data_IF_223845318887
#
_entry.id   IF_223845318887
#
_cell.length_a   1.000
_cell.length_b   1.000
_cell.length_c   1.000
_cell.angle_alpha   90.00
_cell.angle_beta   90.00
_cell.angle_gamma   90.00
#
_symmetry.space_group_name_H-M   'P 1'
#
loop_
_entity.id
_entity.type
_entity.pdbx_description
1 polymer ?
#
# COMPACT_ATOMS: atom_id res chain seq x y z
N UNK A 1 3.44 22.35 -11.32
CA UNK A 1 3.40 21.83 -12.72
C UNK A 1 1.71 22.37 -12.96
N UNK A 2 1.12 22.38 -14.11
CA UNK A 2 0.39 23.37 -14.97
C UNK A 2 -0.59 22.27 -15.25
N UNK A 3 -1.76 22.23 -15.14
CA UNK A 3 -2.81 21.00 -15.56
C UNK A 3 -2.95 21.36 -17.25
N UNK A 4 -2.99 20.46 -18.50
CA UNK A 4 -3.33 20.95 -19.27
C UNK A 4 -4.82 20.25 -20.09
N UNK A 5 -5.21 19.74 -19.37
CA UNK A 5 -7.00 18.95 -18.86
C UNK A 5 -7.85 19.91 -17.95
N UNK A 6 -8.93 20.60 -18.90
CA UNK A 6 -9.73 21.14 -18.02
C UNK A 6 -11.55 20.48 -18.11
N UNK A 7 -10.88 19.03 -18.72
CA UNK A 7 -12.21 18.35 -19.01
C UNK A 7 -12.75 17.76 -17.43
N UNK A 8 -13.94 17.82 -16.65
CA UNK A 8 -13.89 17.25 -15.47
C UNK A 8 -14.15 16.09 -15.74
N UNK A 9 -14.63 15.30 -16.54
CA UNK A 9 -15.18 13.93 -17.37
C UNK A 9 -13.84 13.57 -17.61
N UNK A 10 -12.85 13.85 -18.03
CA UNK A 10 -11.74 13.27 -18.32
C UNK A 10 -10.68 12.65 -17.20
N UNK A 11 -10.85 11.26 -16.71
CA UNK A 11 -9.73 10.90 -15.72
C UNK A 11 -8.18 10.59 -16.19
N UNK A 12 -7.72 11.45 -16.81
CA UNK A 12 -6.25 11.96 -17.19
C UNK A 12 -5.59 12.95 -17.17
N UNK A 13 -4.23 13.14 -15.88
CA UNK A 13 -3.61 13.84 -15.75
C UNK A 13 -2.35 14.24 -16.53
N UNK A 14 -2.55 15.51 -17.30
CA UNK A 14 -1.62 16.04 -18.12
C UNK A 14 -0.93 17.11 -17.42
N UNK A 15 0.15 17.08 -17.59
CA UNK A 15 1.32 18.60 -17.25
C UNK A 15 2.20 18.70 -17.63
N UNK A 16 2.39 19.96 -18.02
CA UNK A 16 3.81 20.47 -18.07
C UNK A 16 5.14 21.12 -17.12
N UNK A 17 6.53 20.41 -17.37
CA UNK A 17 6.67 20.79 -15.74
C UNK A 17 8.39 20.41 -17.03
N UNK A 18 9.25 21.85 -16.17
CA UNK A 18 10.55 21.99 -16.82
C UNK A 18 11.82 21.80 -15.56
N UNK A 19 12.31 21.14 -15.35
CA UNK A 19 13.45 21.38 -14.57
C UNK A 19 14.92 21.95 -14.91
N UNK A 20 15.58 22.48 -14.10
CA UNK A 20 16.47 23.53 -14.03
C UNK A 20 17.69 22.55 -14.01
N UNK A 21 18.67 22.83 -14.80
CA UNK A 21 19.98 22.34 -15.42
C UNK A 21 20.33 21.55 -14.36
N UNK A 22 20.72 20.25 -13.85
CA UNK A 22 21.26 19.90 -12.28
C UNK A 22 20.13 19.63 -11.55
N UNK A 23 18.79 20.06 -11.61
CA UNK A 23 17.77 19.39 -10.31
C UNK A 23 17.55 17.61 -10.63
N UNK A 24 17.71 17.17 -9.37
CA UNK A 24 17.09 15.66 -8.80
C UNK A 24 15.88 15.77 -8.32
N UNK A 25 15.02 14.96 -8.97
CA UNK A 25 13.79 14.46 -8.36
C UNK A 25 13.77 14.04 -7.06
N UNK A 26 12.99 13.86 -6.04
CA UNK A 26 12.81 12.69 -4.47
C UNK A 26 12.16 12.14 -5.82
N UNK A 27 12.83 10.16 -5.17
CA UNK A 27 12.16 9.07 -5.76
C UNK A 27 10.10 9.34 -4.88
N UNK A 28 9.66 8.53 -6.14
CA UNK A 28 8.73 8.26 -5.76
C UNK A 28 7.81 7.65 -6.12
N UNK A 29 6.38 6.61 -6.08
CA UNK A 29 5.75 5.67 -6.32
C UNK A 29 4.87 6.37 -6.91
N UNK A 30 4.09 5.70 -8.52
CA UNK A 30 2.44 5.85 -8.48
C UNK A 30 1.80 4.36 -8.33
N UNK A 31 0.93 4.70 -7.46
CA UNK A 31 -0.36 3.48 -6.89
C UNK A 31 -1.25 3.81 -7.89
N UNK A 32 -1.99 2.87 -8.29
CA UNK A 32 -2.99 2.80 -9.61
C UNK A 32 -3.20 3.19 -10.58
N UNK A 33 -2.09 3.68 -10.78
CA UNK A 33 -1.76 4.11 -12.55
C UNK A 33 -0.57 3.92 -13.27
N UNK A 34 0.17 4.47 -13.99
CA UNK A 34 1.25 4.81 -14.82
C UNK A 34 1.19 5.95 -15.11
N UNK A 35 2.75 6.82 -15.11
CA UNK A 35 2.87 8.00 -16.03
C UNK A 35 3.80 7.63 -17.18
N UNK A 36 3.27 8.75 -17.93
CA UNK A 36 4.01 8.75 -19.23
C UNK A 36 4.47 10.05 -19.17
N UNK A 37 6.31 9.88 -19.20
CA UNK A 37 7.29 11.07 -19.62
C UNK A 37 7.37 11.21 -20.70
N UNK A 38 6.92 12.12 -21.89
CA UNK A 38 7.18 12.36 -22.88
C UNK A 38 8.57 13.75 -23.26
N UNK A 39 9.40 13.26 -23.43
CA UNK A 39 10.62 14.49 -23.66
C UNK A 39 10.30 15.06 -24.43
N UNK A 40 9.84 16.70 -24.30
CA UNK A 40 9.38 17.48 -25.26
C UNK A 40 11.15 18.92 -25.55
N UNK A 41 11.79 18.67 -24.48
CA UNK A 41 13.20 19.48 -25.16
C UNK A 41 14.31 18.61 -23.52
N UNK A 42 15.68 19.58 -23.64
CA UNK A 42 16.60 19.42 -23.28
C UNK A 42 17.04 17.78 -22.81
N UNK A 43 17.77 17.66 -22.17
CA UNK A 43 18.23 16.06 -21.84
C UNK A 43 18.30 15.93 -20.26
N UNK A 44 18.39 14.93 -19.90
CA UNK A 44 18.95 14.26 -18.80
C UNK A 44 18.53 12.72 -18.23
N UNK A 45 18.67 12.65 -16.87
CA UNK A 45 18.63 10.66 -16.68
C UNK A 45 17.51 10.09 -15.99
N UNK A 46 16.74 9.93 -16.38
CA UNK A 46 15.50 8.41 -15.52
C UNK A 46 16.30 7.34 -15.21
N UNK A 47 15.58 6.66 -13.77
CA UNK A 47 15.48 5.62 -13.44
C UNK A 47 14.43 5.01 -12.55
N UNK A 48 14.28 3.74 -13.00
CA UNK A 48 13.31 2.77 -11.89
C UNK A 48 14.58 2.21 -11.06
N UNK A 49 13.84 2.03 -9.58
CA UNK A 49 14.58 0.87 -8.73
C UNK A 49 14.93 -0.56 -9.35
N UNK A 50 16.50 -0.82 -8.81
CA UNK A 50 16.92 -1.78 -9.48
C UNK A 50 17.16 -2.24 -10.89
N UNK A 51 17.15 -0.73 -11.77
CA UNK A 51 17.69 -1.22 -13.30
C UNK A 51 18.64 0.13 -13.69
N UNK A 52 19.11 0.28 -14.86
CA UNK A 52 19.97 0.87 -15.10
C UNK A 52 19.45 2.28 -15.50
N UNK A 53 20.28 3.22 -14.99
CA UNK A 53 19.68 4.52 -15.65
C UNK A 53 19.31 4.68 -16.85
N UNK A 54 18.52 5.51 -17.64
CA UNK A 54 18.44 5.69 -18.90
C UNK A 54 18.38 7.22 -19.24
N UNK A 55 19.57 7.17 -20.31
CA UNK A 55 19.66 8.80 -20.78
C UNK A 55 18.58 8.77 -21.68
N UNK A 56 18.01 10.06 -21.13
CA UNK A 56 16.98 10.79 -22.24
C UNK A 56 17.15 12.30 -22.76
N UNK A 57 16.55 12.37 -24.15
CA UNK A 57 16.38 13.28 -25.30
C UNK A 57 15.23 13.39 -25.80
N UNK A 58 14.66 14.79 -26.54
CA UNK A 58 13.88 14.62 -27.04
C UNK A 58 13.42 13.83 -27.88
N UNK A 59 11.97 13.47 -27.75
CA UNK A 59 11.39 12.05 -28.70
C UNK A 59 11.44 11.12 -27.94
N UNK A 60 11.96 10.93 -26.89
CA UNK A 60 11.83 9.83 -25.97
C UNK A 60 10.61 9.86 -25.29
N UNK A 61 9.83 8.60 -24.90
CA UNK A 61 9.09 8.42 -23.87
C UNK A 61 9.05 7.30 -23.49
N UNK A 62 8.97 7.39 -21.75
CA UNK A 62 8.97 6.84 -20.44
C UNK A 62 8.11 6.19 -19.62
N UNK A 63 7.54 5.14 -19.59
CA UNK A 63 6.39 4.66 -19.44
C UNK A 63 6.85 4.09 -17.87
N UNK A 64 6.32 4.51 -16.86
CA UNK A 64 6.62 4.14 -15.42
C UNK A 64 5.49 2.99 -15.20
N UNK A 65 5.55 1.98 -15.07
CA UNK A 65 4.59 1.06 -14.90
C UNK A 65 4.03 1.09 -13.11
N UNK A 66 3.39 0.11 -12.62
CA UNK A 66 2.43 0.27 -11.30
C UNK A 66 3.76 -0.62 -10.83
N UNK A 67 4.71 0.10 -10.09
CA UNK A 67 5.28 -0.91 -8.65
C UNK A 67 4.35 -0.35 -7.59
N UNK A 68 3.63 -0.91 -7.29
CA UNK A 68 2.64 -1.20 -6.71
C UNK A 68 3.28 -2.49 -5.73
N UNK A 69 3.56 -2.40 -4.61
CA UNK A 69 3.41 -3.20 -3.34
C UNK A 69 4.47 -4.08 -2.38
N UNK A 70 5.51 -3.53 -2.04
CA UNK A 70 6.64 -4.41 -0.97
C UNK A 70 5.39 -5.05 0.12
N UNK A 71 4.60 -4.29 0.56
CA UNK A 71 3.53 -5.17 1.33
C UNK A 71 2.86 -6.02 0.54
N UNK A 72 1.69 -5.64 0.05
CA UNK A 72 0.44 -6.74 -0.40
C UNK A 72 1.29 -7.41 -1.76
N UNK A 73 1.94 -6.79 -2.60
CA UNK A 73 2.52 -7.61 -3.56
C UNK A 73 3.91 -8.43 -3.68
N UNK A 74 4.56 -8.27 -2.13
CA UNK A 74 5.60 -8.88 -2.14
C UNK A 74 5.53 -9.44 -1.25
N UNK A 75 5.26 -9.22 0.11
CA UNK A 75 5.28 -9.91 1.60
C UNK A 75 4.20 -10.46 2.03
N UNK A 76 2.75 -10.10 1.18
CA UNK A 76 1.47 -10.91 1.06
C UNK A 76 1.69 -11.60 0.20
N UNK A 77 1.67 -11.77 -0.71
CA UNK A 77 2.09 -12.87 -2.41
C UNK A 77 2.35 -14.02 -1.87
N UNK A 78 3.64 -13.70 -0.87
CA UNK A 78 4.52 -15.21 -0.57
C UNK A 78 3.41 -15.76 0.63
N UNK A 79 2.44 -16.71 -0.05
CA UNK A 79 1.35 -17.40 0.05
C UNK A 79 1.88 -18.60 0.73
N UNK A 80 3.15 -19.02 -0.43
CA UNK A 80 4.18 -20.30 -0.23
C UNK A 80 4.82 -20.75 1.22
N UNK A 81 5.07 -19.45 1.85
CA UNK A 81 5.87 -19.34 3.01
C UNK A 81 5.33 -19.17 4.52
N UNK A 82 3.96 -18.45 3.96
CA UNK A 82 3.29 -17.95 5.29
C UNK A 82 1.83 -18.28 4.24
N UNK A 83 1.17 -18.84 4.98
CA UNK A 83 -0.90 -18.38 4.84
C UNK A 83 -1.04 -16.55 4.51
N UNK A 84 -2.04 -16.67 3.78
CA UNK A 84 -2.99 -15.12 4.20
C UNK A 84 -3.37 -15.21 5.59
N UNK A 85 -4.06 -16.42 6.03
CA UNK A 85 -4.76 -16.53 7.30
C UNK A 85 -3.90 -16.41 8.35
N UNK A 86 -2.68 -17.00 8.71
CA UNK A 86 -1.86 -16.91 9.33
C UNK A 86 -1.09 -15.61 9.82
N UNK A 87 -0.72 -15.00 8.41
CA UNK A 87 -0.46 -13.75 8.01
C UNK A 87 -1.14 -12.68 8.83
N UNK A 88 -2.84 -12.95 8.54
CA UNK A 88 -3.40 -11.94 9.00
C UNK A 88 -4.00 -12.25 10.16
N UNK A 89 -3.37 -13.20 11.22
CA UNK A 89 -3.54 -13.55 12.91
C UNK A 89 -2.26 -12.50 12.98
N UNK A 90 -0.99 -12.94 12.38
CA UNK A 90 0.65 -12.32 13.19
C UNK A 90 0.32 -10.64 12.97
N UNK A 91 -0.53 -9.98 12.15
CA UNK A 91 -0.74 -8.67 11.61
C UNK A 91 -1.86 -7.89 12.72
N UNK A 92 -3.08 -8.87 12.87
CA UNK A 92 -4.00 -8.67 13.89
C UNK A 92 -2.96 -8.59 15.23
N UNK A 93 -2.48 -9.93 15.79
CA UNK A 93 -1.90 -9.48 17.27
C UNK A 93 -0.73 -8.50 17.06
N UNK A 94 0.20 -7.80 16.41
CA UNK A 94 1.11 -6.98 16.35
C UNK A 94 0.03 -5.19 16.34
N UNK A 95 -0.95 -5.36 15.41
CA UNK A 95 -1.32 -3.77 15.38
C UNK A 95 -2.64 -3.87 16.69
N UNK A 96 -3.23 -5.17 17.57
CA UNK A 96 -3.45 -4.86 18.96
C UNK A 96 -2.20 -4.46 20.24
N UNK A 97 -1.15 -4.38 19.67
CA UNK A 97 -0.08 -4.25 20.07
C UNK A 97 0.16 -2.75 19.97
N UNK A 98 0.32 -2.19 19.49
CA UNK A 98 0.80 -0.63 18.71
C UNK A 98 -0.51 0.38 18.58
N UNK A 99 -1.53 -0.01 18.71
CA UNK A 99 -2.91 0.49 18.61
C UNK A 99 -4.14 0.63 17.35
N UNK A 100 -5.11 1.20 17.76
CA UNK A 100 -6.67 0.43 16.60
C UNK A 100 -6.55 1.32 15.68
N UNK A 101 -5.83 2.02 14.70
CA UNK A 101 -6.38 3.01 13.91
C UNK A 101 -6.39 1.82 12.70
N UNK A 102 -5.85 0.86 12.61
CA UNK A 102 -5.53 -0.38 11.35
C UNK A 102 -6.23 -1.72 11.83
N UNK A 103 -6.29 -1.55 13.14
CA UNK A 103 -6.86 -3.47 13.48
C UNK A 103 -8.41 -3.72 12.52
N UNK A 104 -9.34 -2.80 12.48
CA UNK A 104 -10.82 -3.19 11.84
C UNK A 104 -10.75 -3.64 10.89
N UNK A 105 -9.60 -2.55 9.91
CA UNK A 105 -9.00 -3.21 8.24
C UNK A 105 -8.58 -4.76 8.44
N UNK A 106 -7.56 -4.85 9.45
CA UNK A 106 -7.24 -6.30 9.20
C UNK A 106 -8.12 -7.09 9.80
N UNK A 107 -8.78 -7.07 10.68
CA UNK A 107 -9.68 -8.02 10.92
C UNK A 107 -10.81 -8.59 9.78
N UNK A 108 -11.31 -7.62 9.47
CA UNK A 108 -12.17 -7.86 8.15
C UNK A 108 -11.35 -9.04 7.51
N UNK A 109 -10.09 -8.25 7.07
CA UNK A 109 -9.36 -9.04 5.90
C UNK A 109 -8.68 -10.67 6.87
N UNK A 110 -8.39 -10.75 8.00
CA UNK A 110 -8.52 -11.77 8.25
C UNK A 110 -9.90 -13.04 8.84
N UNK A 111 -10.72 -12.27 8.38
CA UNK A 111 -11.95 -13.11 8.16
C UNK A 111 -12.08 -13.51 6.89
N UNK A 112 -11.81 -12.48 5.83
CA UNK A 112 -12.01 -12.99 4.54
C UNK A 112 -10.90 -13.98 4.09
N UNK A 113 -10.01 -14.00 4.97
CA UNK A 113 -8.65 -14.95 4.69
C UNK A 113 -8.86 -16.00 5.84
N UNK A 114 -10.54 -16.72 6.17
CA UNK A 114 -10.92 -17.80 6.54
C UNK A 114 -10.37 -17.62 8.32
N UNK A 115 -9.89 -16.90 9.05
CA UNK A 115 -9.48 -17.06 10.56
C UNK A 115 -10.83 -16.73 10.97
N UNK A 116 -11.17 -18.17 11.82
CA UNK A 116 -12.55 -18.15 12.82
C UNK A 116 -12.63 -16.96 13.78
N UNK A 117 -13.99 -16.83 14.27
CA UNK A 117 -13.96 -16.08 15.59
C UNK A 117 -13.46 -16.30 16.51
N UNK A 118 -14.01 -17.83 16.98
CA UNK A 118 -13.11 -18.47 18.03
C UNK A 118 -11.58 -18.15 18.28
N UNK A 119 -10.93 -18.29 16.80
CA UNK A 119 -9.85 -17.95 16.61
C UNK A 119 -9.07 -16.81 16.53
N UNK A 120 -9.83 -15.74 16.20
CA UNK A 120 -9.83 -14.03 16.34
C UNK A 120 -10.17 -13.63 18.23
N UNK A 121 -10.93 -14.61 18.76
CA UNK A 121 -11.11 -14.36 20.27
C UNK A 121 -10.12 -14.97 21.39
N UNK A 122 -9.49 -16.23 20.85
CA UNK A 122 -8.24 -16.46 21.21
C UNK A 122 -7.04 -15.59 21.19
N UNK A 123 -7.13 -15.29 20.29
CA UNK A 123 -5.89 -14.08 19.90
C UNK A 123 -6.25 -13.13 20.75
N UNK A 124 -7.22 -12.39 20.67
CA UNK A 124 -7.06 -10.78 21.57
C UNK A 124 -6.81 -11.55 23.37
N UNK A 125 -7.50 -12.62 23.29
CA UNK A 125 -7.93 -13.12 24.83
C UNK A 125 -6.34 -13.41 25.54
N UNK A 126 -5.39 -13.64 24.28
CA UNK A 126 -3.78 -14.42 24.54
C UNK A 126 -3.21 -12.79 24.49
N UNK A 127 -3.55 -12.07 23.76
CA UNK A 127 -2.86 -11.10 23.37
C UNK A 127 -2.68 -9.46 24.53
N UNK A 128 -3.95 -9.76 25.00
CA UNK A 128 -4.25 -8.84 26.50
C UNK A 128 -3.43 -9.44 27.69
N UNK A 129 -2.93 -10.48 27.84
CA UNK A 129 -1.33 -10.49 29.08
C UNK A 129 -0.47 -9.61 28.83
N UNK A 130 -0.49 -9.11 26.93
CA UNK A 130 1.46 -8.67 27.23
C UNK A 130 0.73 -6.96 26.84
N UNK A 131 -0.15 -6.66 25.80
CA UNK A 131 -1.03 -5.64 25.58
C UNK A 131 -2.13 -4.73 26.83
N UNK A 132 -2.53 -5.39 27.61
CA UNK A 132 -3.29 -4.54 28.74
C UNK A 132 -5.13 -4.94 28.05
N UNK A 133 -5.79 -5.50 28.97
CA UNK A 133 -6.92 -5.41 29.25
C UNK A 133 -8.29 -4.50 28.84
N UNK A 134 -7.12 -2.64 28.60
CA UNK A 134 -8.14 -1.67 28.09
C UNK A 134 -8.02 -1.72 26.02
N UNK A 135 -6.90 -2.29 25.82
CA UNK A 135 -6.80 -2.44 24.17
C UNK A 135 -7.66 -3.99 23.70
N UNK A 136 -7.61 -4.39 24.77
CA UNK A 136 -8.41 -5.88 24.45
C UNK A 136 -9.88 -5.67 24.29
N UNK A 137 -10.22 -5.18 25.17
CA UNK A 137 -12.13 -4.62 25.32
C UNK A 137 -12.29 -3.24 24.22
N UNK A 138 -11.55 -2.82 23.28
CA UNK A 138 -11.30 -2.20 22.45
C UNK A 138 -11.90 -3.29 20.74
N UNK A 139 -10.58 -3.87 20.92
CA UNK A 139 -10.58 -4.96 19.58
C UNK A 139 -11.77 -6.19 19.98
N UNK A 140 -12.29 -6.62 20.96
CA UNK A 140 -13.46 -7.12 21.21
C UNK A 140 -14.80 -6.59 20.77
N UNK A 141 -14.88 -5.45 20.59
CA UNK A 141 -16.33 -4.58 20.37
C UNK A 141 -15.77 -5.00 18.68
N UNK A 142 -14.84 -4.45 18.02
CA UNK A 142 -14.40 -4.69 16.81
C UNK A 142 -14.62 -6.14 16.07
N UNK A 143 -14.03 -7.25 16.85
CA UNK A 143 -14.26 -8.11 16.78
C UNK A 143 -15.80 -8.76 16.73
N UNK A 144 -16.46 -8.30 17.31
CA UNK A 144 -18.15 -8.77 17.87
C UNK A 144 -18.85 -8.06 16.60
N UNK A 145 -18.40 -7.01 15.96
CA UNK A 145 -18.84 -5.98 14.99
C UNK A 145 -18.69 -6.80 13.53
N UNK A 146 -17.38 -7.15 13.21
CA UNK A 146 -17.19 -7.75 12.16
C UNK A 146 -17.56 -9.40 11.98
N UNK A 147 -17.71 -10.17 13.14
CA UNK A 147 -17.63 -11.61 13.01
C UNK A 147 -19.07 -12.05 13.33
N UNK A 148 -20.05 -11.09 13.98
CA UNK A 148 -21.35 -11.71 14.42
C UNK A 148 -22.39 -10.66 13.60
N UNK A 149 -21.95 -9.89 12.66
CA UNK A 149 -22.82 -9.55 11.69
C UNK A 149 -22.91 -10.69 9.93
N UNK A 150 -22.70 -12.01 10.23
CA UNK A 150 -22.99 -13.32 9.56
C UNK A 150 -24.17 -14.28 9.82
#
# INVERSE_FOLDING_TARGET
MQSLVADPKINVGVGNVTFEPGCRNNWHIHHDGYQLLLVTGGEGWYQEEGKTAQFLKPGDVVVTHLNDDVLFGEVWSRESELSPRDRSMITCASLMTQGVPQLEAHLKMAKQNGVTKEEIVELITHVAFYTGWPKAWSAFNLAKEIFDEA
#
